data_IF_343089737996
#
_entry.id   IF_343089737996
#
_cell.length_a   1.000
_cell.length_b   1.000
_cell.length_c   1.000
_cell.angle_alpha   90.00
_cell.angle_beta   90.00
_cell.angle_gamma   90.00
#
_symmetry.space_group_name_H-M   'P 1'
#
loop_
_entity.id
_entity.type
_entity.pdbx_description
1 polymer ?
#
# COMPACT_ATOMS: atom_id res chain seq x y z
N UNK A 1 10.10 12.86 -5.65
CA UNK A 1 8.72 13.16 -5.78
C UNK A 1 8.04 11.70 -5.95
N UNK A 2 6.85 11.59 -5.07
CA UNK A 2 5.78 10.15 -5.39
C UNK A 2 5.24 10.12 -6.72
N UNK A 3 5.16 8.99 -7.00
CA UNK A 3 4.14 8.60 -7.99
C UNK A 3 2.42 9.46 -8.32
N UNK A 4 2.18 10.02 -7.32
CA UNK A 4 0.86 10.79 -7.03
C UNK A 4 1.11 11.90 -7.35
N UNK A 5 2.52 12.92 -7.02
CA UNK A 5 2.70 13.77 -7.42
C UNK A 5 3.37 14.17 -8.75
N UNK A 6 1.97 15.17 -10.09
CA UNK A 6 1.95 15.01 -11.26
C UNK A 6 1.92 16.36 -11.76
N UNK A 7 2.25 17.22 -10.66
CA UNK A 7 2.09 18.63 -10.94
C UNK A 7 3.52 19.00 -10.52
N UNK A 8 4.38 19.61 -11.18
CA UNK A 8 5.62 20.67 -10.92
C UNK A 8 5.12 21.43 -9.96
N UNK A 9 5.91 22.54 -9.01
CA UNK A 9 5.99 23.60 -8.33
C UNK A 9 5.18 24.96 -9.63
N UNK A 10 6.18 24.69 -10.79
CA UNK A 10 6.11 25.63 -12.21
C UNK A 10 4.98 25.79 -13.00
N UNK A 11 4.22 24.51 -12.98
CA UNK A 11 3.08 24.22 -13.63
C UNK A 11 2.11 24.38 -12.37
N UNK A 12 1.66 24.65 -11.50
CA UNK A 12 0.88 25.23 -10.83
C UNK A 12 -0.46 26.29 -11.21
N UNK A 13 0.25 27.44 -11.65
CA UNK A 13 -0.91 28.26 -12.04
C UNK A 13 -1.36 27.69 -13.61
N UNK A 14 -0.75 27.03 -14.30
CA UNK A 14 -1.35 26.75 -15.66
C UNK A 14 -2.13 25.20 -14.75
N UNK A 15 -2.16 24.51 -13.77
CA UNK A 15 -2.60 23.41 -13.19
C UNK A 15 -4.26 23.81 -12.92
N UNK A 16 -3.94 25.06 -12.06
CA UNK A 16 -5.49 25.90 -11.78
C UNK A 16 -6.18 26.14 -12.82
N UNK A 17 -5.37 26.74 -13.48
CA UNK A 17 -6.19 27.26 -14.93
C UNK A 17 -7.11 26.00 -15.98
N UNK A 18 -6.82 24.90 -15.70
CA UNK A 18 -7.11 23.48 -16.26
C UNK A 18 -8.23 23.39 -15.70
N UNK A 19 -8.05 23.36 -14.46
CA UNK A 19 -9.27 22.77 -12.96
C UNK A 19 -10.49 23.76 -13.57
N UNK A 20 -10.50 25.17 -13.08
CA UNK A 20 -11.23 26.11 -13.48
C UNK A 20 -12.25 26.05 -14.66
N UNK A 21 -11.61 26.08 -15.74
CA UNK A 21 -12.40 25.37 -17.04
C UNK A 21 -12.54 24.17 -17.46
N UNK A 22 -12.66 23.30 -16.09
CA UNK A 22 -13.30 21.87 -16.01
C UNK A 22 -12.88 21.13 -17.06
N UNK A 23 -11.17 21.26 -17.40
CA UNK A 23 -10.72 20.52 -18.54
C UNK A 23 -9.76 19.17 -17.63
N UNK A 24 -10.54 18.30 -16.47
CA UNK A 24 -9.78 17.22 -16.26
C UNK A 24 -10.80 16.15 -16.22
N UNK A 25 -10.05 14.71 -15.55
CA UNK A 25 -11.20 13.42 -15.57
C UNK A 25 -10.96 13.44 -13.82
N UNK A 26 -11.95 12.78 -13.08
CA UNK A 26 -11.63 12.00 -12.03
C UNK A 26 -11.20 10.53 -12.24
N UNK A 27 -10.04 10.34 -11.44
CA UNK A 27 -9.85 9.05 -11.06
C UNK A 27 -9.94 8.71 -9.62
N UNK A 28 -10.52 7.68 -9.79
CA UNK A 28 -11.01 7.00 -8.28
C UNK A 28 -9.90 6.00 -7.64
N UNK A 29 -9.85 6.15 -6.59
CA UNK A 29 -8.68 5.55 -5.45
C UNK A 29 -9.37 4.60 -5.07
N UNK A 30 -8.87 3.53 -4.76
CA UNK A 30 -9.26 2.32 -3.40
C UNK A 30 -8.47 3.03 -2.21
N UNK A 31 -8.78 2.38 -1.25
CA UNK A 31 -8.34 2.79 0.03
C UNK A 31 -8.67 1.23 0.80
N UNK A 32 -7.75 1.17 1.72
CA UNK A 32 -7.68 0.32 2.79
C UNK A 32 -8.11 0.67 4.58
N UNK A 33 -8.79 -0.13 4.89
CA UNK A 33 -9.32 0.35 6.18
C UNK A 33 -8.36 -0.98 6.91
N UNK A 34 -7.83 -0.29 8.13
CA UNK A 34 -7.59 -1.71 9.41
C UNK A 34 -8.47 -1.36 10.66
N UNK A 35 -8.53 -2.35 10.96
CA UNK A 35 -9.06 -2.52 12.61
C UNK A 35 -8.43 -3.81 13.16
N UNK A 36 -8.37 -3.32 14.48
CA UNK A 36 -7.63 -4.10 15.71
C UNK A 36 -8.01 -4.47 16.29
N UNK A 37 -7.93 -5.54 17.16
CA UNK A 37 -8.26 -6.47 18.09
C UNK A 37 -7.78 -6.78 19.32
N UNK A 38 -7.10 -6.57 20.28
CA UNK A 38 -8.28 -5.27 21.18
C UNK A 38 -8.12 -4.11 20.13
N UNK A 39 -8.81 -3.46 20.33
CA UNK A 39 -8.95 -1.60 19.85
C UNK A 39 -7.34 -0.67 20.45
N UNK A 40 -6.99 -0.03 19.45
CA UNK A 40 -5.85 0.67 19.61
C UNK A 40 -6.65 2.13 19.42
N UNK A 41 -6.41 3.68 19.94
CA UNK A 41 -6.89 4.45 19.69
C UNK A 41 -5.71 5.46 18.49
N UNK A 42 -4.76 4.78 18.74
CA UNK A 42 -4.34 5.79 17.10
C UNK A 42 -4.39 5.01 15.89
N UNK A 43 -5.05 3.76 15.83
CA UNK A 43 -5.63 3.69 14.95
C UNK A 43 -7.24 3.93 14.37
N UNK A 44 -8.13 3.99 15.65
CA UNK A 44 -9.34 4.54 15.05
C UNK A 44 -9.33 6.14 15.18
N UNK A 45 -8.16 6.70 15.33
CA UNK A 45 -8.85 8.12 15.22
C UNK A 45 -8.28 8.47 13.53
N UNK A 46 -7.62 7.49 12.69
CA UNK A 46 -7.58 7.65 11.80
C UNK A 46 -6.79 5.96 10.50
N UNK A 47 -8.31 5.03 10.69
CA UNK A 47 -8.06 4.20 10.19
C UNK A 47 -7.90 3.45 8.71
N UNK A 48 -7.67 4.48 7.80
CA UNK A 48 -7.91 4.10 6.60
C UNK A 48 -6.15 4.74 6.18
N UNK A 49 -5.91 4.05 4.74
CA UNK A 49 -4.73 4.51 4.12
C UNK A 49 -4.56 4.20 2.49
N UNK A 50 -3.90 5.54 1.88
CA UNK A 50 -4.34 5.47 0.42
C UNK A 50 -3.61 4.07 -0.14
N UNK A 51 -2.03 4.49 0.04
CA UNK A 51 -1.24 3.49 -0.53
C UNK A 51 -1.34 2.16 0.48
N UNK A 52 -0.61 1.58 1.39
CA UNK A 52 -0.50 0.39 2.31
C UNK A 52 -0.61 0.66 3.29
N UNK A 53 -0.79 -0.78 4.06
CA UNK A 53 -1.24 -0.98 5.56
C UNK A 53 0.02 -1.78 5.51
N UNK A 54 1.38 -1.77 6.20
CA UNK A 54 2.21 -2.65 6.48
C UNK A 54 2.78 -3.15 7.92
N UNK A 55 2.57 -4.29 8.30
CA UNK A 55 3.05 -5.11 9.58
C UNK A 55 5.00 -5.46 9.11
N UNK A 56 5.33 -4.32 10.64
CA UNK A 56 7.29 -5.00 10.15
C UNK A 56 7.39 -5.14 11.95
N UNK A 57 7.99 -6.10 12.22
CA UNK A 57 9.49 -5.96 13.01
C UNK A 57 9.58 -4.51 13.84
N UNK A 58 10.02 -4.37 14.73
CA UNK A 58 10.31 -3.08 16.02
C UNK A 58 11.40 -3.37 15.57
N UNK A 59 12.02 -4.22 16.41
CA UNK A 59 13.68 -3.72 16.24
C UNK A 59 13.96 -4.67 15.00
N UNK A 60 15.51 -4.38 15.05
CA UNK A 60 16.22 -5.15 13.78
C UNK A 60 16.98 -6.31 13.88
N UNK A 61 17.02 -7.06 15.34
CA UNK A 61 17.43 -8.25 15.38
C UNK A 61 16.62 -9.91 15.43
N UNK A 62 15.24 -9.42 15.12
CA UNK A 62 14.61 -10.76 14.98
C UNK A 62 13.40 -10.74 14.22
N UNK A 63 12.99 -11.46 13.63
CA UNK A 63 11.92 -11.41 12.34
C UNK A 63 10.63 -11.52 13.71
N UNK A 64 9.66 -11.75 12.98
CA UNK A 64 8.35 -11.62 12.98
C UNK A 64 7.49 -13.15 11.76
N UNK A 65 6.62 -13.91 12.96
CA UNK A 65 5.77 -14.85 12.57
C UNK A 65 4.01 -13.98 11.72
N UNK A 66 3.99 -13.92 10.54
CA UNK A 66 2.29 -12.96 10.31
C UNK A 66 1.58 -13.97 9.43
N UNK A 67 0.93 -15.16 10.43
CA UNK A 67 -0.01 -15.67 10.18
C UNK A 67 -1.53 -14.79 9.57
N UNK A 68 -1.70 -15.05 7.87
CA UNK A 68 -2.34 -14.36 6.97
C UNK A 68 -3.52 -15.12 6.84
N UNK A 69 -4.70 -14.81 6.74
CA UNK A 69 -6.30 -15.26 6.59
C UNK A 69 -6.82 -14.45 5.52
N UNK A 70 -6.81 -15.12 4.25
CA UNK A 70 -7.90 -14.18 3.31
C UNK A 70 -9.76 -15.28 3.60
N UNK A 71 -10.05 -13.81 3.74
CA UNK A 71 -12.14 -14.33 4.00
C UNK A 71 -11.97 -15.93 4.81
N UNK A 72 -11.09 -15.87 5.86
CA UNK A 72 -11.15 -16.72 6.89
C UNK A 72 -10.52 -18.15 6.26
N UNK A 73 -9.89 -18.22 5.17
CA UNK A 73 -9.17 -19.11 4.52
C UNK A 73 -7.97 -18.96 5.25
N UNK A 74 -7.08 -19.61 5.59
CA UNK A 74 -5.53 -19.62 6.19
C UNK A 74 -4.73 -19.76 4.53
N UNK A 75 -4.01 -18.65 4.29
CA UNK A 75 -3.04 -18.69 2.99
C UNK A 75 -1.91 -18.92 3.87
N UNK A 76 -0.52 -18.10 4.66
CA UNK A 76 0.46 -18.61 5.04
C UNK A 76 0.77 -18.04 6.25
N UNK A 77 2.06 -18.42 6.86
CA UNK A 77 2.52 -18.04 8.12
C UNK A 77 4.12 -17.24 7.43
N UNK A 78 3.99 -16.13 7.46
CA UNK A 78 5.30 -15.57 6.97
C UNK A 78 6.18 -15.39 8.05
N UNK A 79 7.26 -15.64 7.67
CA UNK A 79 8.43 -15.47 8.45
C UNK A 79 9.34 -14.65 7.74
N UNK A 80 9.48 -13.20 8.55
CA UNK A 80 9.67 -11.70 7.32
C UNK A 80 9.91 -11.13 8.75
N UNK A 81 10.46 -10.16 7.82
CA UNK A 81 10.77 -8.63 8.63
C UNK A 81 9.65 -7.79 8.65
N UNK A 82 8.27 -8.04 7.48
CA UNK A 82 7.24 -7.51 7.39
C UNK A 82 6.10 -8.23 6.57
N UNK A 83 5.22 -7.33 6.27
CA UNK A 83 4.25 -7.85 5.38
C UNK A 83 3.53 -6.46 4.91
N UNK A 84 3.96 -6.53 3.43
CA UNK A 84 2.75 -5.20 3.08
C UNK A 84 1.41 -5.44 2.25
N UNK A 85 0.30 -4.60 2.45
CA UNK A 85 -0.61 -5.21 1.87
C UNK A 85 -1.48 -3.22 1.19
N UNK A 86 -0.96 -3.88 -0.38
CA UNK A 86 -1.01 -2.10 -1.28
C UNK A 86 -2.65 -2.43 -2.03
N UNK A 87 -2.80 -0.82 -1.99
CA UNK A 87 -3.73 -0.76 -2.70
C UNK A 87 -3.12 0.03 -4.16
N UNK A 88 -3.93 -0.56 -5.45
CA UNK A 88 -3.49 -0.10 -6.87
C UNK A 88 -2.10 1.00 -6.79
N UNK A 89 -2.90 1.88 -5.97
CA UNK A 89 -2.11 3.26 -5.86
C UNK A 89 -0.44 3.24 -4.90
N UNK A 90 -0.52 2.15 -3.91
CA UNK A 90 0.52 1.54 -3.01
C UNK A 90 1.50 1.07 -3.87
N UNK A 91 1.25 -0.10 -4.91
CA UNK A 91 2.51 -0.82 -5.95
C UNK A 91 2.89 0.19 -6.31
N UNK A 92 2.88 1.17 -6.48
CA UNK A 92 4.28 2.21 -6.86
C UNK A 92 4.98 2.68 -5.77
N UNK A 93 4.97 2.32 -4.21
CA UNK A 93 5.01 2.67 -3.06
C UNK A 93 6.44 1.53 -2.66
N UNK A 94 6.19 1.39 -1.67
CA UNK A 94 6.66 0.71 -0.51
C UNK A 94 6.87 -0.55 -1.62
N UNK A 95 5.87 -1.15 -1.68
CA UNK A 95 5.64 -2.74 -1.94
C UNK A 95 6.55 -2.84 -3.59
N UNK A 96 6.60 -1.82 -4.34
CA UNK A 96 7.48 -1.81 -5.43
C UNK A 96 9.16 -2.06 -4.61
N UNK A 97 9.68 -0.93 -3.99
CA UNK A 97 10.53 -1.83 -3.12
C UNK A 97 10.91 -3.24 -2.89
N UNK A 98 10.24 -3.91 -2.44
CA UNK A 98 9.63 -5.32 -1.96
C UNK A 98 9.31 -6.37 -3.04
N UNK A 99 9.66 -5.65 -4.56
CA UNK A 99 9.56 -6.45 -5.69
C UNK A 99 7.89 -6.91 -5.99
N UNK A 100 7.19 -6.27 -5.25
CA UNK A 100 5.89 -6.48 -6.07
C UNK A 100 5.51 -5.92 -6.98
N UNK A 101 4.10 -6.20 -7.94
CA UNK A 101 3.87 -5.72 -9.17
C UNK A 101 3.64 -4.45 -8.88
N UNK A 102 3.66 -3.78 -10.26
CA UNK A 102 2.44 -2.52 -10.43
C UNK A 102 1.30 -2.85 -11.14
N UNK A 103 0.52 -2.29 -10.23
CA UNK A 103 -1.11 -2.25 -11.01
C UNK A 103 -1.46 -0.80 -11.45
N UNK A 104 -2.30 -0.68 -12.15
CA UNK A 104 -2.87 0.52 -12.88
C UNK A 104 -3.81 0.57 -11.47
N UNK A 105 -4.34 1.98 -11.54
CA UNK A 105 -4.76 2.62 -10.60
C UNK A 105 -6.33 2.04 -10.77
N UNK A 106 -6.70 1.70 -11.95
CA UNK A 106 -7.76 1.38 -12.23
C UNK A 106 -8.46 -0.08 -11.77
N UNK A 107 -7.43 -1.04 -11.61
CA UNK A 107 -7.88 -2.28 -11.08
C UNK A 107 -8.26 -2.64 -9.34
N UNK A 108 -9.43 -3.98 -9.83
CA UNK A 108 -9.82 -4.04 -8.47
C UNK A 108 -9.34 -5.03 -7.70
N UNK A 109 -7.54 -5.34 -7.24
CA UNK A 109 -7.18 -5.82 -6.75
C UNK A 109 -6.31 -4.96 -5.62
N UNK A 110 -5.95 -5.93 -4.82
CA UNK A 110 -4.91 -5.88 -3.82
C UNK A 110 -3.39 -6.66 -3.65
N UNK A 111 -2.64 -5.98 -3.30
CA UNK A 111 -1.25 -7.02 -3.41
C UNK A 111 -0.57 -6.76 -1.64
N UNK A 112 -0.26 -8.13 -1.35
CA UNK A 112 0.08 -8.58 -0.46
C UNK A 112 1.66 -8.81 -0.84
N UNK A 113 2.64 -7.77 -0.08
CA UNK A 113 4.12 -8.10 -0.80
C UNK A 113 4.54 -8.54 0.83
N UNK A 114 5.54 -9.77 1.36
CA UNK A 114 6.10 -9.64 2.25
C UNK A 114 7.83 -8.98 2.13
N UNK A 115 7.91 -8.11 3.05
CA UNK A 115 9.30 -7.94 3.12
C UNK A 115 10.57 -8.55 3.59
N UNK A 116 11.46 -8.74 3.11
CA UNK A 116 12.78 -9.75 2.93
C UNK A 116 12.49 -10.79 3.52
N UNK A 117 11.34 -11.67 3.40
CA UNK A 117 11.07 -13.38 3.77
C UNK A 117 11.67 -13.91 3.78
N UNK A 118 12.24 -15.28 4.88
CA UNK A 118 13.05 -15.93 5.20
C UNK A 118 12.42 -17.32 4.21
N UNK A 119 11.33 -17.15 3.74
CA UNK A 119 10.75 -18.54 3.39
C UNK A 119 10.92 -18.14 1.69
N UNK A 120 12.18 -18.86 1.46
CA UNK A 120 12.18 -18.91 0.10
C UNK A 120 11.11 -18.94 -1.43
N UNK A 121 10.13 -19.21 -0.89
CA UNK A 121 9.24 -19.60 -2.15
C UNK A 121 8.11 -18.53 -1.93
N UNK A 122 8.05 -17.77 -0.71
CA UNK A 122 6.94 -16.39 -0.47
C UNK A 122 7.02 -15.67 -1.93
N UNK A 123 6.01 -15.03 -2.47
CA UNK A 123 5.84 -14.42 -3.61
C UNK A 123 4.89 -12.76 -3.71
N UNK A 124 5.02 -11.83 -3.87
CA UNK A 124 3.74 -11.27 -3.90
C UNK A 124 2.88 -11.92 -4.45
N UNK A 125 1.59 -11.72 -3.97
CA UNK A 125 0.08 -12.16 -4.72
C UNK A 125 -0.50 -10.88 -4.77
N UNK A 126 -1.61 -11.07 -5.75
CA UNK A 126 -2.42 -10.47 -6.35
C UNK A 126 -3.70 -10.90 -6.20
N UNK A 127 -4.64 -10.15 -5.05
CA UNK A 127 -5.93 -10.96 -4.76
C UNK A 127 -7.10 -9.77 -4.91
N UNK A 128 -8.15 -10.17 -5.36
CA UNK A 128 -9.35 -9.32 -5.38
C UNK A 128 -9.60 -8.05 -4.10
N UNK A 129 -9.80 -6.78 -4.39
CA UNK A 129 -9.98 -5.44 -3.82
C UNK A 129 -11.26 -6.12 -2.43
N UNK A 130 -12.32 -7.28 -3.14
CA UNK A 130 -13.02 -7.31 -2.18
C UNK A 130 -13.00 -8.32 -0.68
N UNK A 131 -11.45 -8.81 -1.17
CA UNK A 131 -11.15 -10.05 0.38
C UNK A 131 -10.90 -9.09 1.36
N UNK A 132 -11.41 -9.91 2.56
CA UNK A 132 -11.22 -9.49 3.81
C UNK A 132 -9.49 -10.24 4.18
N UNK A 133 -8.66 -9.27 4.79
CA UNK A 133 -7.52 -9.77 5.16
C UNK A 133 -7.29 -9.83 6.44
N UNK A 134 -6.94 -11.09 7.28
CA UNK A 134 -7.27 -10.88 8.98
C UNK A 134 -5.19 -11.48 9.15
N UNK A 135 -4.87 -10.34 9.75
CA UNK A 135 -3.22 -10.83 10.36
C UNK A 135 -2.90 -10.85 11.39
N UNK A 136 -2.42 -12.27 12.25
CA UNK A 136 -2.16 -12.43 13.55
C UNK A 136 -0.41 -12.01 13.77
N UNK A 137 0.15 -11.25 14.51
CA UNK A 137 1.54 -11.18 14.11
C UNK A 137 2.05 -11.44 15.76
N UNK A 138 3.14 -12.12 16.01
CA UNK A 138 3.80 -12.89 16.80
C UNK A 138 5.62 -12.72 16.98
N UNK A 139 6.35 -12.46 17.79
CA UNK A 139 7.47 -12.21 17.66
C UNK A 139 8.35 -12.40 18.69
N UNK A 140 9.34 -12.33 19.19
CA UNK A 140 10.06 -12.00 20.55
C UNK A 140 10.16 -11.04 21.43
N UNK A 141 9.75 -9.93 20.94
CA UNK A 141 9.33 -8.82 21.34
C UNK A 141 7.94 -8.53 21.65
N UNK A 142 7.48 -8.00 22.64
CA UNK A 142 6.32 -7.52 22.64
C UNK A 142 5.00 -7.13 22.03
N UNK A 143 5.93 -6.47 20.93
CA UNK A 143 4.99 -5.56 20.42
C UNK A 143 5.95 -5.30 18.89
N UNK A 144 5.05 -4.99 18.00
CA UNK A 144 5.46 -4.67 16.37
C UNK A 144 5.08 -3.42 16.24
N UNK A 145 5.09 -3.07 14.55
CA UNK A 145 4.66 -1.73 14.22
C UNK A 145 3.96 -2.08 13.05
N UNK A 146 2.61 -1.60 12.95
CA UNK A 146 1.79 -1.21 12.11
C UNK A 146 1.99 0.13 11.88
N UNK A 147 2.01 0.45 10.06
CA UNK A 147 1.75 1.81 9.42
C UNK A 147 0.79 1.82 8.89
N UNK A 148 -0.39 2.94 8.69
CA UNK A 148 -1.23 3.02 7.67
C UNK A 148 -0.73 4.23 6.37
N UNK A 149 0.01 4.33 5.50
CA UNK A 149 1.09 5.14 4.77
C UNK A 149 2.50 5.49 5.62
N UNK A 150 2.45 6.72 6.13
CA UNK A 150 3.31 7.52 6.73
C UNK A 150 2.94 7.27 8.40
N UNK A 151 1.86 7.13 8.84
CA UNK A 151 1.38 6.89 9.89
C UNK A 151 1.87 5.43 11.09
N UNK A 152 2.53 5.29 11.71
CA UNK A 152 3.05 4.11 12.64
C UNK A 152 2.80 4.78 13.66
N UNK A 153 2.16 3.61 14.55
CA UNK A 153 2.08 2.91 15.74
C UNK A 153 2.60 1.53 16.13
N UNK A 154 2.83 1.62 17.13
CA UNK A 154 3.05 -0.05 17.91
C UNK A 154 1.65 -0.40 18.66
N UNK A 155 2.02 -2.11 18.04
CA UNK A 155 0.77 -2.56 18.21
C UNK A 155 1.41 -4.02 19.20
N UNK A 156 0.74 -4.34 20.32
CA UNK A 156 0.97 -6.29 21.27
C UNK A 156 1.18 -6.84 20.18
N UNK A 157 1.44 -7.85 20.53
CA UNK A 157 1.87 -9.58 19.96
C UNK A 157 0.33 -9.83 20.23
N UNK A 158 -0.05 -10.69 19.29
CA UNK A 158 -1.19 -11.63 19.06
C UNK A 158 -2.59 -10.81 19.01
N UNK A 159 -2.50 -9.36 18.95
CA UNK A 159 -3.60 -8.34 18.70
C UNK A 159 -3.67 -9.35 17.01
N UNK A 160 -5.17 -9.25 17.24
CA UNK A 160 -5.85 -9.16 15.62
C UNK A 160 -5.89 -8.30 14.50
N UNK A 161 -5.33 -8.15 13.19
CA UNK A 161 -5.20 -7.07 12.82
C UNK A 161 -6.54 -7.22 11.40
N UNK A 162 -7.69 -6.40 11.27
CA UNK A 162 -8.57 -6.81 9.92
C UNK A 162 -8.27 -5.68 8.93
N UNK A 163 -7.82 -5.97 7.50
CA UNK A 163 -7.67 -4.92 6.79
C UNK A 163 -9.07 -5.59 5.47
N UNK A 164 -9.84 -4.58 4.92
CA UNK A 164 -10.40 -4.22 4.28
C UNK A 164 -10.19 -2.97 3.18
N UNK A 165 -11.06 -2.83 2.29
CA UNK A 165 -11.24 -2.09 0.87
C UNK A 165 -12.09 -1.08 2.05
N UNK A 166 -12.15 0.01 2.13
CA UNK A 166 -12.70 1.39 2.62
C UNK A 166 -14.23 1.05 1.78
N UNK A 167 -15.63 1.74 2.28
CA UNK A 167 -16.82 1.79 2.00
C UNK A 167 -16.70 3.52 0.63
N UNK A 168 -15.59 4.07 1.11
CA UNK A 168 -15.70 4.84 0.19
C UNK A 168 -14.59 5.45 -0.77
N UNK A 169 -14.11 5.83 -1.88
CA UNK A 169 -13.09 6.27 -2.26
C UNK A 169 -12.49 8.04 -2.34
N UNK A 170 -11.01 7.84 -2.45
CA UNK A 170 -10.51 9.99 -3.08
C UNK A 170 -11.15 9.77 -4.32
N UNK A 171 -11.50 10.31 -5.16
CA UNK A 171 -11.38 11.07 -5.99
C UNK A 171 -10.32 12.07 -6.34
N UNK A 172 -9.15 11.53 -7.30
CA UNK A 172 -8.39 12.41 -7.53
C UNK A 172 -8.23 13.11 -9.39
N UNK A 173 -7.75 14.41 -9.50
CA UNK A 173 -7.82 14.99 -10.38
C UNK A 173 -6.85 14.80 -11.62
N UNK A 174 -6.96 13.91 -12.98
CA UNK A 174 -6.30 13.85 -13.48
C UNK A 174 -6.11 14.94 -14.87
N UNK A 175 -5.34 15.41 -15.30
CA UNK A 175 -5.31 16.53 -16.39
C UNK A 175 -5.18 15.58 -17.99
N UNK A 176 -5.93 15.55 -18.76
CA UNK A 176 -5.59 15.40 -20.25
C UNK A 176 -4.13 15.68 -20.35
N UNK A 177 -3.56 14.00 -20.85
CA UNK A 177 -2.10 14.28 -21.64
C UNK A 177 -0.82 13.40 -20.37
N UNK A 178 -1.65 13.76 -18.88
CA UNK A 178 -1.08 12.98 -18.08
C UNK A 178 -1.37 11.64 -17.33
N UNK A 179 -0.85 11.10 -18.57
CA UNK A 179 -1.50 9.37 -18.34
C UNK A 179 -0.59 8.31 -17.22
N UNK A 180 -1.20 7.52 -16.52
CA UNK A 180 -0.57 6.79 -15.64
C UNK A 180 1.03 6.07 -16.23
N UNK A 181 1.13 5.87 -17.41
CA UNK A 181 1.69 4.88 -18.07
C UNK A 181 2.78 6.19 -18.52
N UNK A 182 2.39 7.59 -18.59
CA UNK A 182 3.43 8.11 -19.12
C UNK A 182 4.06 8.53 -17.79
N UNK A 183 3.74 8.48 -16.52
CA UNK A 183 4.24 8.73 -15.49
C UNK A 183 5.31 7.78 -14.98
N UNK A 184 4.71 6.51 -15.07
CA UNK A 184 5.59 5.48 -14.97
C UNK A 184 6.73 5.38 -15.80
N UNK A 185 6.23 5.58 -17.11
CA UNK A 185 7.97 5.65 -18.24
C UNK A 185 9.05 6.60 -17.46
N UNK A 186 8.61 7.76 -17.51
CA UNK A 186 9.01 8.97 -16.77
C UNK A 186 9.69 8.82 -15.26
N UNK A 187 9.25 8.40 -14.53
CA UNK A 187 9.72 7.70 -12.85
C UNK A 187 10.19 6.86 -12.81
N UNK A 188 10.19 5.73 -13.71
CA UNK A 188 10.70 4.25 -13.52
C UNK A 188 12.15 4.20 -14.51
N UNK A 189 11.71 5.20 -15.42
CA UNK A 189 13.20 5.64 -16.55
C UNK A 189 12.58 4.14 -17.95
N UNK A 190 11.72 3.60 -17.28
CA UNK A 190 11.50 2.10 -18.37
C UNK A 190 11.31 2.69 -19.77
N UNK A 191 12.18 1.84 -20.50
CA UNK A 191 12.76 2.02 -22.06
C UNK A 191 13.87 2.78 -22.03
N UNK A 192 14.85 3.67 -21.59
CA UNK A 192 15.79 4.14 -21.42
C UNK A 192 16.33 3.24 -21.31
N UNK A 193 17.46 3.25 -22.84
CA UNK A 193 18.86 2.32 -22.40
C UNK A 193 19.51 3.49 -23.02
N UNK A 194 20.40 3.48 -21.63
CA UNK A 194 21.65 4.51 -21.32
C UNK A 194 22.58 4.37 -22.29
N UNK A 195 22.91 3.59 -23.13
CA UNK A 195 24.11 3.10 -24.13
C UNK A 195 23.64 2.88 -25.35
N UNK A 196 22.42 4.20 -25.77
CA UNK A 196 22.33 4.74 -27.10
C UNK A 196 22.50 6.27 -26.92
#
# INVERSE_FOLDING_TARGET
MGFLANVQKENIAAFMQLVLDKKYTLSKRTLLSLTCSPENESILELDFALNEVTVSRKDSTSMITIETYLNGEFLNSYWADGLIIATPTGTTGYSLSCGGPILTPDVKSLVITPIAPHNLNARPLVISDETEIVLRVTGREDQYLVSLDSRITSIQNESVLTIKKTPFQINMIEIQDETFLKTLRNKLLWGEDRRN
#
